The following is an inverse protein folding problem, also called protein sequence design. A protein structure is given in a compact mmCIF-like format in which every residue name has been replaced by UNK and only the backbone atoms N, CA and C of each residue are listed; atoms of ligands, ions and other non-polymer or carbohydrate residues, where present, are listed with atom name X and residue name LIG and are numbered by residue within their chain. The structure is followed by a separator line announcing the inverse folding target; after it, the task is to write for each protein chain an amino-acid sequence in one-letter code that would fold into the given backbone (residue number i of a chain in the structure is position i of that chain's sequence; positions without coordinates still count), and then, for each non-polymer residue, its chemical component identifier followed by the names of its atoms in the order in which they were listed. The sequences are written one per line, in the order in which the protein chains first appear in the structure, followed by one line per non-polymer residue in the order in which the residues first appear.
data_IF_236695202235
#
_entry.id   IF_236695202235
#
_cell.length_a   1.000
_cell.length_b   1.000
_cell.length_c   1.000
_cell.angle_alpha   90.00
_cell.angle_beta   90.00
_cell.angle_gamma   90.00
#
_symmetry.space_group_name_H-M   'P 1'
#
loop_
_entity.id
_entity.type
_entity.pdbx_description
1 polymer ?
#
# COMPACT_ATOMS: atom_id res chain seq x y z
N UNK A 1 30.48 29.82 -28.61
CA UNK A 1 31.17 29.87 -27.16
C UNK A 1 29.58 28.95 -26.62
N UNK A 2 29.92 28.85 -25.49
CA UNK A 2 29.14 28.32 -24.16
C UNK A 2 28.22 27.23 -24.30
N UNK A 3 28.59 26.16 -23.62
CA UNK A 3 27.48 24.97 -23.40
C UNK A 3 26.05 25.52 -22.90
N UNK A 4 24.89 25.32 -23.40
CA UNK A 4 23.97 25.06 -22.90
C UNK A 4 23.14 23.84 -21.85
N UNK A 5 24.05 24.21 -20.55
CA UNK A 5 23.58 23.29 -19.14
C UNK A 5 21.90 23.35 -19.82
N UNK A 6 21.37 22.14 -20.17
CA UNK A 6 19.92 21.80 -19.57
C UNK A 6 19.82 21.29 -18.35
N UNK A 7 19.29 21.84 -17.70
CA UNK A 7 18.64 21.62 -15.83
C UNK A 7 18.00 20.35 -16.43
N UNK A 8 18.06 18.93 -15.80
CA UNK A 8 17.18 18.27 -15.73
C UNK A 8 16.06 18.30 -14.25
N UNK A 9 14.98 19.20 -15.17
CA UNK A 9 13.80 19.50 -14.04
C UNK A 9 12.82 18.22 -13.70
N UNK A 10 13.47 17.61 -12.75
CA UNK A 10 12.90 16.59 -11.96
C UNK A 10 11.45 17.33 -11.83
N UNK A 11 10.22 17.19 -12.45
CA UNK A 11 8.94 17.16 -11.96
C UNK A 11 8.55 16.06 -11.19
N UNK A 12 8.60 17.09 -9.63
CA UNK A 12 8.32 15.97 -8.99
C UNK A 12 6.66 16.00 -8.84
N UNK A 13 6.11 15.38 -9.79
CA UNK A 13 4.23 15.17 -9.54
C UNK A 13 4.13 14.68 -8.76
N UNK A 14 3.53 15.99 -8.12
CA UNK A 14 2.48 15.88 -6.84
C UNK A 14 1.89 14.81 -5.44
N UNK A 15 3.00 14.01 -5.08
CA UNK A 15 3.19 13.58 -3.94
C UNK A 15 4.37 13.76 -3.37
N UNK A 16 4.58 13.64 -1.75
CA UNK A 16 6.01 13.34 -0.82
C UNK A 16 6.42 12.56 -1.33
N UNK A 17 7.63 11.98 -1.82
CA UNK A 17 7.93 10.60 -2.05
C UNK A 17 6.99 9.58 -0.75
N UNK A 18 7.38 10.34 0.07
CA UNK A 18 6.95 9.49 1.38
C UNK A 18 5.30 9.15 1.42
N UNK A 19 4.85 9.49 0.31
CA UNK A 19 3.40 8.92 0.43
C UNK A 19 2.95 7.19 -0.58
N UNK A 20 4.27 7.58 -1.89
CA UNK A 20 4.70 6.47 -2.45
C UNK A 20 5.06 5.18 -1.98
N UNK A 21 6.14 5.95 -0.92
CA UNK A 21 6.90 5.21 -0.09
C UNK A 21 5.98 3.99 0.92
N UNK A 22 5.04 4.88 1.29
CA UNK A 22 3.63 4.15 2.43
C UNK A 22 3.04 3.32 1.55
N UNK A 23 2.49 4.06 0.68
CA UNK A 23 1.40 2.68 -0.08
C UNK A 23 2.62 1.87 -0.75
N UNK A 24 3.61 1.50 -1.19
CA UNK A 24 4.74 0.53 -1.40
C UNK A 24 4.95 -0.45 0.09
N UNK A 25 4.78 0.11 1.13
CA UNK A 25 5.17 -0.30 2.62
C UNK A 25 4.17 -1.37 2.90
N UNK A 26 2.97 -0.43 2.69
CA UNK A 26 1.58 -1.08 3.07
C UNK A 26 1.20 -2.69 2.41
N UNK A 27 1.46 -2.31 0.95
CA UNK A 27 1.34 -3.35 -0.09
C UNK A 27 2.27 -4.58 0.15
N UNK A 28 3.41 -4.42 0.51
CA UNK A 28 4.12 -5.24 1.42
C UNK A 28 3.49 -6.13 2.43
N UNK A 29 3.30 -5.28 3.57
CA UNK A 29 2.64 -5.69 4.73
C UNK A 29 1.22 -6.57 4.43
N UNK A 30 0.46 -5.89 3.55
CA UNK A 30 -0.77 -6.73 2.97
C UNK A 30 -0.56 -8.36 2.99
N UNK A 31 0.27 -7.93 1.67
CA UNK A 31 1.00 -9.57 1.24
C UNK A 31 1.87 -10.54 2.40
N UNK A 32 2.62 -9.91 3.60
CA UNK A 32 3.17 -10.14 4.52
C UNK A 32 1.67 -11.09 4.94
N UNK A 33 0.80 -10.15 5.86
CA UNK A 33 -0.11 -10.70 6.88
C UNK A 33 -1.10 -11.50 5.99
N UNK A 34 -1.55 -11.26 4.22
CA UNK A 34 -2.05 -12.37 3.60
C UNK A 34 -1.33 -13.69 4.01
N UNK A 35 -0.41 -14.20 4.09
CA UNK A 35 0.39 -15.41 3.91
C UNK A 35 0.71 -15.84 5.42
N UNK A 36 0.41 -15.15 5.72
CA UNK A 36 0.23 -15.33 7.87
C UNK A 36 -0.94 -16.02 8.38
N UNK A 37 -2.28 -15.31 7.63
CA UNK A 37 -3.53 -15.33 8.02
C UNK A 37 -4.07 -16.91 7.38
N UNK A 38 -4.15 -18.06 8.04
CA UNK A 38 -4.49 -19.33 7.59
C UNK A 38 -5.83 -19.94 7.94
N UNK A 39 -6.81 -19.44 8.71
CA UNK A 39 -7.97 -19.60 9.55
C UNK A 39 -9.09 -19.15 8.58
N UNK A 40 -8.73 -17.85 7.53
CA UNK A 40 -10.28 -17.23 7.70
C UNK A 40 -9.99 -16.78 5.76
N UNK A 41 -10.75 -17.61 5.03
CA UNK A 41 -10.24 -17.46 3.66
C UNK A 41 -10.92 -16.71 3.24
N UNK A 42 -12.12 -16.04 3.45
CA UNK A 42 -13.28 -14.91 2.93
C UNK A 42 -12.57 -13.84 3.26
N UNK A 43 -11.70 -13.53 4.68
CA UNK A 43 -10.89 -11.85 4.67
C UNK A 43 -9.80 -11.63 4.18
N UNK A 44 -9.16 -13.24 3.78
CA UNK A 44 -7.85 -13.34 3.09
C UNK A 44 -8.60 -13.08 1.70
N UNK A 45 -9.02 -13.61 1.06
CA UNK A 45 -9.74 -13.23 -0.25
C UNK A 45 -9.47 -11.35 -0.83
N UNK A 46 -10.85 -11.11 0.24
CA UNK A 46 -10.94 -9.81 0.53
C UNK A 46 -10.03 -8.82 0.71
N UNK A 47 -8.84 -9.01 1.73
CA UNK A 47 -7.57 -8.57 1.81
C UNK A 47 -6.88 -8.69 0.26
N UNK A 48 -6.85 -9.64 -0.28
CA UNK A 48 -6.28 -9.87 -2.12
C UNK A 48 -6.89 -8.91 -2.82
N UNK A 49 -8.04 -8.91 -2.82
CA UNK A 49 -9.01 -8.16 -3.62
C UNK A 49 -8.59 -6.41 -3.24
N UNK A 50 -8.10 -6.37 -2.32
CA UNK A 50 -8.00 -4.99 -1.76
C UNK A 50 -6.64 -4.43 -2.32
N UNK A 51 -5.51 -5.29 -1.97
CA UNK A 51 -4.23 -5.67 -2.45
C UNK A 51 -3.65 -5.33 -4.20
N UNK A 52 -5.15 -5.86 -4.72
CA UNK A 52 -4.81 -5.73 -5.81
C UNK A 52 -5.10 -4.31 -6.98
N UNK A 53 -6.40 -3.73 -6.43
CA UNK A 53 -6.98 -2.56 -6.36
C UNK A 53 -5.83 -1.34 -5.86
N UNK A 54 -4.99 -1.33 -4.93
CA UNK A 54 -4.13 -0.75 -4.29
C UNK A 54 -2.69 -0.63 -5.21
N UNK A 55 -2.81 -1.77 -5.32
CA UNK A 55 -1.51 -1.82 -6.96
C UNK A 55 -1.73 -1.33 -8.32
N UNK A 56 -2.98 -1.18 -8.63
CA UNK A 56 -3.34 -0.44 -9.85
C UNK A 56 -3.40 0.81 -9.46
N UNK A 57 -3.95 1.66 -7.88
CA UNK A 57 -4.01 2.86 -7.86
C UNK A 57 -2.89 3.17 -7.77
N UNK A 58 -1.81 2.65 -7.16
CA UNK A 58 -0.29 2.83 -7.69
C UNK A 58 0.52 2.82 -8.56
N UNK A 59 -0.38 2.16 -9.63
CA UNK A 59 0.26 2.07 -11.26
C UNK A 59 -0.37 3.12 -12.03
N UNK A 60 -1.73 3.67 -11.27
CA UNK A 60 -2.17 5.08 -12.16
C UNK A 60 -1.70 5.91 -11.03
N UNK A 61 -0.55 6.63 -10.41
CA UNK A 61 -0.37 6.84 -9.64
C UNK A 61 -1.21 7.63 -8.54
N UNK A 62 -2.71 7.34 -8.21
CA UNK A 62 -3.32 7.23 -7.24
C UNK A 62 -2.77 6.91 -5.62
N UNK A 63 -1.71 7.74 -5.16
CA UNK A 63 -0.97 7.09 -4.20
C UNK A 63 -2.21 7.39 -3.10
N UNK A 64 -3.28 8.30 -2.60
CA UNK A 64 -3.90 8.08 -1.58
C UNK A 64 -4.86 6.76 -1.56
N UNK A 65 -5.17 6.11 -3.13
CA UNK A 65 -6.71 5.38 -3.34
C UNK A 65 -5.30 4.30 -2.61
N UNK A 66 -4.37 3.94 -3.05
CA UNK A 66 -3.01 3.09 -2.66
C UNK A 66 -3.01 2.58 -1.14
N UNK A 67 -3.11 3.97 -0.45
CA UNK A 67 -2.94 3.77 0.76
C UNK A 67 -4.24 3.59 1.38
N UNK A 68 -5.66 4.10 0.95
CA UNK A 68 -6.82 3.85 1.69
C UNK A 68 -7.10 1.96 1.33
N UNK A 69 -6.87 1.53 0.45
CA UNK A 69 -6.98 0.18 -0.02
C UNK A 69 -6.15 -0.93 0.68
N UNK A 70 -4.72 -0.15 0.72
CA UNK A 70 -3.83 -1.24 1.70
C UNK A 70 -4.16 -0.89 3.42
N UNK A 71 -5.09 -0.07 3.59
CA UNK A 71 -5.46 0.26 5.17
C UNK A 71 -6.61 -0.71 5.75
N UNK A 72 -7.23 -0.52 4.48
CA UNK A 72 -8.20 -1.39 4.83
C UNK A 72 -7.97 -2.91 4.76
N UNK A 73 -7.42 -2.97 3.73
CA UNK A 73 -7.02 -4.87 4.15
C UNK A 73 -6.43 -5.49 4.77
N UNK A 74 -5.17 -4.43 5.29
CA UNK A 74 -4.84 -4.66 7.02
C UNK A 74 -5.55 -4.65 7.91
N UNK A 75 -6.21 -3.79 8.20
CA UNK A 75 -6.98 -4.10 9.00
C UNK A 75 -8.26 -5.00 8.98
N UNK A 76 -8.95 -5.03 7.88
CA UNK A 76 -9.79 -6.43 8.07
C UNK A 76 -8.91 -8.06 8.14
N UNK A 77 -7.56 -8.01 7.85
CA UNK A 77 -6.83 -9.27 8.20
C UNK A 77 -6.80 -9.14 9.64
N UNK A 78 -6.73 -8.40 10.36
CA UNK A 78 -6.21 -7.40 11.96
C UNK A 78 -7.79 -8.07 12.36
N UNK A 79 -8.59 -7.73 12.34
CA UNK A 79 -9.95 -7.68 12.76
C UNK A 79 -10.30 -9.65 12.76
N UNK A 80 -9.92 -10.24 11.64
CA UNK A 80 -10.13 -11.52 11.94
C UNK A 80 -8.94 -12.46 12.02
N UNK A 81 -7.40 -12.03 12.51
CA UNK A 81 -6.34 -12.82 13.26
C UNK A 81 -6.92 -13.07 14.35
N UNK A 82 -7.60 -12.84 15.01
CA UNK A 82 -8.20 -13.10 16.15
C UNK A 82 -6.99 -12.55 17.38
N UNK A 83 -6.72 -11.62 17.10
CA UNK A 83 -5.90 -10.65 18.95
C UNK A 83 -7.27 -10.80 19.50
N UNK A 84 -6.95 -11.56 20.38
CA UNK A 84 -7.38 -10.87 21.76
C UNK A 84 -6.33 -10.18 22.41
N UNK A 85 -7.15 -9.03 22.43
CA UNK A 85 -6.71 -7.73 22.94
C UNK A 85 -4.97 -7.51 24.12
N UNK A 86 -3.70 -8.10 23.49
CA UNK A 86 -2.93 -8.07 24.78
C UNK A 86 -2.24 -6.95 25.15
N UNK A 87 -3.16 -6.01 25.20
CA UNK A 87 -2.92 -4.67 25.78
C UNK A 87 -2.02 -4.93 27.27
N UNK A 88 -1.25 -5.00 27.70
CA UNK A 88 -0.40 -5.49 28.99
C UNK A 88 -0.04 -3.86 28.96
#
# INVERSE_FOLDING_TARGET
MKRAALLITAALLASPAFADDLCSTNLQKVDDAVKTTTNNTQAQEQAMRLQEKAAQAQAAGNTKECIAHTEKALKLLKDNTGDGGANG
#
